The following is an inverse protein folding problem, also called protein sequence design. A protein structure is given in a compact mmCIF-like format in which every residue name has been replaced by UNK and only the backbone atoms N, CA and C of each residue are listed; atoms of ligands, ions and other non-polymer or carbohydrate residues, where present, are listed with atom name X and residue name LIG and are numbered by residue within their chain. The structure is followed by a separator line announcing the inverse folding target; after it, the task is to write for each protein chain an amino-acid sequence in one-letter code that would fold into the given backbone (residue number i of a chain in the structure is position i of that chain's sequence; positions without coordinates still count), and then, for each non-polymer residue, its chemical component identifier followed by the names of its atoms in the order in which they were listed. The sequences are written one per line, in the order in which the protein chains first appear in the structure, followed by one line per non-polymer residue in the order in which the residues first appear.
data_IF_281490870299
#
_entry.id   IF_281490870299
#
_cell.length_a   1.000
_cell.length_b   1.000
_cell.length_c   1.000
_cell.angle_alpha   90.00
_cell.angle_beta   90.00
_cell.angle_gamma   90.00
#
_symmetry.space_group_name_H-M   'P 1'
#
loop_
_entity.id
_entity.type
_entity.pdbx_description
1 polymer ?
#
# COMPACT_ATOMS: atom_id res chain seq x y z
N UNK A 1 -12.74 6.84 -3.64
CA UNK A 1 -12.88 6.04 -3.78
C UNK A 1 -12.13 5.21 -2.06
N UNK A 2 -12.51 4.37 -1.54
CA UNK A 2 -11.51 3.73 -0.74
C UNK A 2 -10.42 2.19 -1.01
N UNK A 3 -9.30 2.08 -0.35
CA UNK A 3 -8.77 0.77 -0.91
C UNK A 3 -8.54 -0.16 0.43
N UNK A 4 -8.70 -1.28 -0.08
CA UNK A 4 -8.06 -2.66 1.17
C UNK A 4 -6.99 -2.98 0.10
N UNK A 5 -5.64 -2.95 0.72
CA UNK A 5 -3.87 -3.52 0.43
C UNK A 5 -3.74 -4.21 1.52
N UNK A 6 -3.17 -5.60 0.79
CA UNK A 6 -2.47 -6.46 1.53
C UNK A 6 -1.15 -6.84 0.71
N UNK A 7 -0.33 -6.71 1.41
CA UNK A 7 1.39 -7.23 0.66
C UNK A 7 1.02 -8.54 0.61
N UNK A 8 2.16 -8.74 -0.41
CA UNK A 8 2.06 -9.84 -1.15
C UNK A 8 3.95 -9.98 -0.85
N UNK A 9 4.24 -11.47 0.37
CA UNK A 9 5.65 -11.76 0.29
C UNK A 9 6.15 -11.92 -0.48
N UNK A 10 7.58 -11.24 -0.87
CA UNK A 10 8.35 -11.49 -1.60
C UNK A 10 9.05 -13.30 -1.25
N UNK A 11 8.26 -14.26 -2.37
CA UNK A 11 8.93 -15.42 -2.50
C UNK A 11 9.60 -15.88 -2.77
N UNK A 12 10.99 -15.85 -1.81
CA UNK A 12 12.13 -16.23 -1.82
C UNK A 12 12.29 -18.03 -2.63
N UNK A 13 12.77 -17.83 -3.67
CA UNK A 13 13.25 -18.84 -4.81
C UNK A 13 13.16 -20.20 -3.46
N UNK A 14 13.00 -21.47 -4.19
CA UNK A 14 13.08 -22.68 -4.10
C UNK A 14 13.61 -23.63 -2.61
N UNK A 15 13.66 -22.10 -1.47
CA UNK A 15 14.00 -22.93 -0.06
C UNK A 15 12.51 -22.41 1.12
N UNK A 16 11.23 -22.50 0.08
CA UNK A 16 10.03 -22.80 0.98
C UNK A 16 9.63 -24.09 1.08
N UNK A 17 10.50 -24.63 1.74
CA UNK A 17 10.18 -25.82 2.84
C UNK A 17 10.69 -25.68 4.13
N UNK A 18 10.85 -24.50 5.29
CA UNK A 18 10.38 -24.70 6.76
C UNK A 18 9.57 -23.80 7.11
N UNK A 19 8.40 -24.09 6.58
CA UNK A 19 6.72 -23.73 7.03
C UNK A 19 6.93 -22.30 7.26
N UNK A 20 6.67 -21.72 5.83
CA UNK A 20 5.64 -20.34 6.19
C UNK A 20 4.45 -20.26 7.37
N UNK A 21 4.84 -19.97 8.10
CA UNK A 21 4.03 -19.72 9.08
C UNK A 21 2.93 -18.71 9.96
N UNK A 22 2.97 -17.52 8.86
CA UNK A 22 2.98 -16.23 8.54
C UNK A 22 3.95 -15.37 8.98
N UNK A 23 3.54 -13.82 9.72
CA UNK A 23 4.30 -12.87 10.01
C UNK A 23 3.89 -12.60 11.63
N UNK A 24 5.11 -12.58 12.66
CA UNK A 24 5.43 -11.87 13.67
C UNK A 24 5.80 -10.54 13.76
N UNK A 25 5.28 -9.96 14.90
CA UNK A 25 5.75 -8.47 15.24
C UNK A 25 5.78 -8.81 16.87
N UNK A 26 7.06 -8.05 17.29
CA UNK A 26 8.39 -8.15 18.14
C UNK A 26 8.51 -7.07 18.53
N UNK A 27 8.89 -6.70 19.50
CA UNK A 27 10.13 -5.87 20.20
C UNK A 27 11.27 -6.53 20.38
N UNK A 28 12.33 -5.70 20.17
CA UNK A 28 13.91 -6.83 20.48
C UNK A 28 15.03 -5.65 21.18
N UNK A 29 15.56 -6.06 22.09
CA UNK A 29 17.14 -5.60 22.52
C UNK A 29 18.11 -6.67 22.50
N UNK A 30 19.21 -6.23 21.82
CA UNK A 30 20.22 -6.93 21.36
C UNK A 30 21.58 -6.12 22.64
N UNK A 31 22.00 -7.38 23.14
CA UNK A 31 23.20 -7.16 23.91
C UNK A 31 24.21 -7.93 23.17
N UNK A 32 25.60 -7.43 22.68
CA UNK A 32 27.04 -7.89 22.03
C UNK A 32 28.15 -7.65 22.41
N UNK A 33 28.48 -8.74 22.27
CA UNK A 33 30.58 -8.65 23.15
C UNK A 33 30.96 -7.44 22.91
N UNK A 34 31.03 -6.86 23.75
CA UNK A 34 32.69 -5.56 23.50
C UNK A 34 31.19 -4.49 22.63
N UNK A 35 30.13 -4.22 22.42
CA UNK A 35 28.71 -3.57 22.55
C UNK A 35 28.95 -3.90 20.44
N UNK A 36 29.57 -4.54 19.73
CA UNK A 36 30.20 -5.03 18.77
C UNK A 36 28.96 -6.08 17.84
N UNK A 37 28.21 -5.49 17.33
CA UNK A 37 26.89 -6.92 16.94
C UNK A 37 28.05 -7.41 15.56
N UNK A 38 29.04 -6.83 14.86
CA UNK A 38 29.20 -6.83 13.54
C UNK A 38 31.07 -7.81 13.96
N UNK A 39 31.59 -7.26 14.97
CA UNK A 39 32.54 -7.95 15.41
C UNK A 39 32.27 -9.12 16.41
N UNK A 40 31.32 -9.34 16.59
CA UNK A 40 30.36 -10.53 18.09
C UNK A 40 31.46 -11.63 17.44
N UNK A 41 30.97 -12.15 16.04
CA UNK A 41 31.46 -13.79 15.90
C UNK A 41 32.69 -13.44 15.19
N UNK A 42 33.69 -12.51 15.49
CA UNK A 42 34.78 -12.91 15.09
C UNK A 42 35.65 -13.48 16.36
N UNK A 43 35.11 -13.20 17.59
CA UNK A 43 35.68 -13.08 19.11
C UNK A 43 35.90 -14.85 19.34
N UNK A 44 37.00 -15.35 20.27
CA UNK A 44 36.38 -16.68 20.79
C UNK A 44 35.36 -16.67 21.35
N UNK A 45 34.75 -18.03 21.52
CA UNK A 45 33.54 -18.31 22.44
C UNK A 45 33.12 -18.25 23.75
N UNK A 46 34.52 -18.55 24.17
CA UNK A 46 35.16 -18.07 25.51
C UNK A 46 35.94 -16.86 25.75
N UNK A 47 35.51 -15.32 25.26
CA UNK A 47 36.02 -14.18 25.73
C UNK A 47 35.25 -13.69 26.37
N UNK A 48 35.44 -13.14 27.30
CA UNK A 48 34.59 -12.71 28.58
C UNK A 48 33.39 -11.73 27.88
N UNK A 49 33.96 -11.01 26.98
CA UNK A 49 32.62 -10.51 26.79
C UNK A 49 31.41 -10.82 26.30
N UNK A 50 31.55 -12.28 26.25
CA UNK A 50 30.36 -12.95 25.69
C UNK A 50 29.26 -13.51 27.28
N UNK A 51 30.22 -13.17 28.35
CA UNK A 51 29.58 -13.68 29.51
C UNK A 51 28.95 -12.62 29.76
N UNK A 52 29.80 -11.27 29.57
CA UNK A 52 29.33 -10.01 30.28
C UNK A 52 28.00 -9.99 29.05
N UNK A 53 27.80 -9.84 27.69
CA UNK A 53 26.58 -9.45 27.37
C UNK A 53 25.32 -10.91 27.27
N UNK A 54 25.45 -11.87 28.09
CA UNK A 54 24.74 -12.66 28.54
C UNK A 54 24.23 -12.35 29.64
N UNK A 55 24.44 -11.73 30.47
CA UNK A 55 24.36 -11.43 31.99
C UNK A 55 23.37 -9.86 31.85
N UNK A 56 24.36 -9.31 31.04
CA UNK A 56 23.31 -7.77 30.30
C UNK A 56 21.64 -8.25 29.69
N UNK A 57 21.66 -8.96 29.18
CA UNK A 57 20.93 -9.96 28.45
C UNK A 57 19.98 -10.54 29.62
N UNK A 58 20.50 -11.02 30.23
CA UNK A 58 19.25 -11.74 31.42
C UNK A 58 18.97 -10.83 31.93
N UNK A 59 19.78 -9.81 33.34
CA UNK A 59 19.18 -9.16 33.72
C UNK A 59 18.04 -8.01 33.18
N UNK A 60 18.03 -7.36 32.05
CA UNK A 60 17.23 -6.53 31.09
C UNK A 60 15.79 -7.88 31.16
N UNK A 61 15.90 -8.89 30.95
CA UNK A 61 14.84 -10.14 30.93
C UNK A 61 14.17 -10.26 32.28
N UNK A 62 14.76 -10.53 32.74
CA UNK A 62 14.34 -10.17 34.40
C UNK A 62 13.60 -9.17 35.02
N UNK A 63 14.15 -8.38 34.48
CA UNK A 63 13.62 -6.76 34.83
C UNK A 63 12.32 -6.35 34.47
N UNK A 64 12.17 -7.25 32.63
CA UNK A 64 10.90 -6.93 31.82
C UNK A 64 9.89 -7.96 32.38
N UNK A 65 10.43 -8.90 32.41
CA UNK A 65 9.41 -9.87 33.36
C UNK A 65 8.93 -9.62 34.26
N UNK A 66 9.31 -8.93 35.28
CA UNK A 66 8.92 -8.57 36.73
C UNK A 66 7.91 -7.28 36.74
N UNK A 67 7.69 -6.97 35.52
CA UNK A 67 6.93 -5.81 35.44
C UNK A 67 5.20 -6.24 35.00
N UNK A 68 4.36 -6.61 35.67
CA UNK A 68 2.91 -7.71 35.23
C UNK A 68 1.97 -6.68 34.68
N UNK A 69 1.73 -5.73 34.28
CA UNK A 69 0.99 -4.61 33.32
C UNK A 69 1.80 -4.71 31.93
N UNK A 70 1.37 -5.31 30.88
CA UNK A 70 1.64 -5.19 29.71
C UNK A 70 1.53 -3.79 29.39
N UNK A 71 0.95 -2.85 29.19
CA UNK A 71 1.21 -1.44 28.56
C UNK A 71 2.55 -1.19 29.35
N UNK A 72 2.48 -1.14 30.69
CA UNK A 72 3.59 -0.69 31.36
C UNK A 72 5.12 -1.77 30.66
N UNK A 73 5.20 -2.49 31.00
CA UNK A 73 6.00 -3.69 30.08
C UNK A 73 6.67 -3.63 29.10
N UNK A 74 5.73 -3.02 28.17
CA UNK A 74 6.10 -2.28 26.67
C UNK A 74 6.43 -0.74 26.47
N UNK A 75 6.26 -0.49 27.01
CA UNK A 75 6.88 1.24 27.54
C UNK A 75 8.08 0.88 28.07
N UNK A 76 8.33 -0.08 29.07
CA UNK A 76 9.60 0.28 29.74
C UNK A 76 10.52 -0.62 28.84
N UNK A 77 9.97 -1.83 28.19
CA UNK A 77 10.95 -2.10 26.78
C UNK A 77 11.19 -1.23 25.75
N UNK A 78 10.69 -0.67 25.44
CA UNK A 78 11.14 0.77 24.29
C UNK A 78 11.99 1.55 24.90
N UNK A 79 11.87 2.12 26.06
CA UNK A 79 12.93 2.62 27.27
C UNK A 79 14.25 1.71 27.03
N UNK A 80 13.76 0.77 27.52
CA UNK A 80 15.87 -0.28 27.39
C UNK A 80 16.09 -0.30 26.25
N UNK A 81 15.44 -0.61 24.96
CA UNK A 81 15.87 -0.97 23.69
C UNK A 81 16.22 0.19 23.32
N UNK A 82 15.87 1.62 23.34
CA UNK A 82 16.42 2.78 22.99
C UNK A 82 17.72 2.89 23.85
N UNK A 83 17.84 2.87 25.07
CA UNK A 83 18.81 3.18 25.68
C UNK A 83 19.89 1.95 25.79
N UNK A 84 20.07 0.44 25.72
CA UNK A 84 21.01 -0.31 25.87
C UNK A 84 21.10 -1.33 24.64
N UNK A 85 20.26 -1.42 23.92
CA UNK A 85 20.13 -1.84 22.30
C UNK A 85 21.50 -1.76 21.04
N UNK A 86 22.12 -2.80 21.10
CA UNK A 86 23.49 -2.48 20.40
C UNK A 86 22.39 -3.14 18.76
N UNK A 87 21.32 -3.29 18.57
CA UNK A 87 20.58 -2.75 17.41
C UNK A 87 20.81 -1.95 17.19
N UNK A 88 21.39 -0.91 16.37
CA UNK A 88 21.00 0.53 16.51
C UNK A 88 19.79 0.98 15.44
N UNK A 89 19.63 0.10 14.82
CA UNK A 89 18.29 -0.01 13.56
C UNK A 89 16.89 -0.05 14.03
N UNK A 90 16.75 -1.24 14.80
CA UNK A 90 15.51 -1.48 15.76
C UNK A 90 15.60 -1.11 17.25
N UNK A 91 16.73 -0.59 17.82
CA UNK A 91 16.78 -0.34 19.12
C UNK A 91 16.66 1.24 19.10
N UNK A 92 16.63 2.32 18.09
CA UNK A 92 16.19 3.87 17.77
C UNK A 92 14.86 3.76 17.74
N UNK A 93 13.98 2.84 16.85
CA UNK A 93 12.82 2.68 16.96
C UNK A 93 12.04 1.90 18.68
N UNK A 94 13.09 1.59 19.64
CA UNK A 94 12.26 1.05 20.42
C UNK A 94 12.15 -0.60 20.62
N UNK A 95 13.30 -0.94 19.87
CA UNK A 95 13.46 -2.75 19.71
C UNK A 95 12.63 -2.68 18.45
N UNK A 96 11.63 -2.02 17.63
CA UNK A 96 10.48 -2.19 17.07
C UNK A 96 10.89 -3.17 15.72
N UNK A 97 9.95 -4.05 15.78
CA UNK A 97 10.31 -5.08 14.64
C UNK A 97 8.70 -5.12 14.41
N UNK A 98 8.12 -5.06 13.00
CA UNK A 98 7.08 -5.19 12.43
C UNK A 98 7.29 -6.08 11.89
N UNK A 99 5.80 -6.82 11.38
CA UNK A 99 5.29 -7.79 11.11
C UNK A 99 6.38 -8.17 9.63
N UNK A 100 6.98 -9.51 10.21
CA UNK A 100 8.06 -9.61 9.47
C UNK A 100 8.15 -11.54 8.98
N UNK A 101 8.33 -12.03 8.07
CA UNK A 101 8.51 -13.42 8.00
C UNK A 101 10.00 -14.44 8.66
N UNK A 102 9.47 -15.73 8.50
CA UNK A 102 10.78 -16.32 9.22
C UNK A 102 11.88 -16.10 8.51
N UNK A 103 12.31 -16.10 7.50
CA UNK A 103 13.52 -15.89 6.56
C UNK A 103 14.24 -13.78 6.81
N UNK A 104 13.39 -13.15 7.52
CA UNK A 104 13.68 -11.78 7.95
C UNK A 104 14.93 -12.14 9.26
N UNK A 105 15.32 -12.99 9.96
CA UNK A 105 16.31 -13.39 10.98
C UNK A 105 16.82 -14.36 10.81
N UNK A 106 18.19 -14.59 11.74
CA UNK A 106 19.21 -15.80 11.42
C UNK A 106 18.19 -16.51 12.25
N UNK A 107 18.76 -17.68 12.30
CA UNK A 107 17.93 -18.82 12.64
C UNK A 107 17.50 -18.74 13.97
N UNK A 108 18.38 -18.46 15.34
CA UNK A 108 18.39 -18.64 16.43
C UNK A 108 17.35 -18.17 17.14
N UNK A 109 17.05 -16.13 16.27
CA UNK A 109 16.36 -15.57 16.77
C UNK A 109 14.75 -15.91 15.93
N UNK A 110 14.47 -16.44 14.67
CA UNK A 110 13.10 -17.05 13.90
C UNK A 110 12.59 -18.44 14.88
N UNK A 111 13.79 -19.15 15.46
CA UNK A 111 13.18 -20.31 15.99
C UNK A 111 12.53 -20.06 17.23
N UNK A 112 12.94 -19.26 17.78
CA UNK A 112 12.61 -18.78 19.27
C UNK A 112 11.15 -17.82 19.16
N UNK A 113 10.42 -17.44 18.11
CA UNK A 113 9.53 -16.08 18.06
C UNK A 113 8.53 -17.13 17.11
N UNK A 114 8.67 -17.81 16.18
CA UNK A 114 7.72 -18.72 15.43
C UNK A 114 7.64 -20.10 16.06
N UNK A 115 8.67 -20.53 16.59
CA UNK A 115 8.29 -22.20 17.50
C UNK A 115 7.91 -22.06 18.58
N UNK A 116 7.01 -22.82 18.76
CA UNK A 116 5.79 -23.07 20.06
C UNK A 116 4.69 -22.10 20.05
N UNK A 117 3.85 -22.02 21.01
CA UNK A 117 2.97 -21.05 21.44
C UNK A 117 3.40 -19.87 22.18
N UNK A 118 3.14 -18.53 21.56
CA UNK A 118 3.77 -17.65 22.38
C UNK A 118 2.32 -16.68 22.86
N UNK A 119 2.61 -16.16 23.99
CA UNK A 119 1.76 -14.64 23.99
C UNK A 119 2.03 -13.66 24.42
N UNK A 120 0.53 -12.89 24.34
CA UNK A 120 0.90 -11.42 23.86
C UNK A 120 1.93 -10.78 25.11
N UNK A 121 2.65 -10.16 24.62
CA UNK A 121 3.53 -9.60 25.97
C UNK A 121 4.55 -10.53 26.88
N UNK A 122 5.00 -11.70 26.03
CA UNK A 122 6.16 -12.93 26.32
C UNK A 122 7.42 -11.86 26.27
N UNK A 123 8.36 -12.09 27.13
CA UNK A 123 9.65 -12.15 27.69
C UNK A 123 10.77 -13.11 27.07
N UNK A 124 10.98 -13.58 25.52
CA UNK A 124 11.64 -14.53 25.54
C UNK A 124 13.24 -14.10 25.61
N UNK A 125 13.84 -15.41 25.60
CA UNK A 125 15.20 -14.77 25.95
C UNK A 125 16.21 -14.73 27.46
N UNK A 126 17.26 -14.38 27.52
CA UNK A 126 18.34 -14.17 26.18
C UNK A 126 18.03 -15.19 25.07
N UNK A 127 18.25 -15.03 23.88
CA UNK A 127 18.79 -16.39 22.64
C UNK A 127 19.78 -16.02 22.43
N UNK A 128 20.50 -16.67 22.39
CA UNK A 128 22.04 -16.60 21.60
C UNK A 128 21.76 -16.70 19.74
N UNK A 129 23.14 -15.45 19.70
CA UNK A 129 23.17 -15.58 18.20
C UNK A 129 25.00 -15.40 17.97
N UNK A 130 24.93 -15.04 16.59
CA UNK A 130 26.55 -14.95 15.84
C UNK A 130 26.45 -13.11 16.20
N UNK A 131 25.26 -12.52 16.45
CA UNK A 131 25.46 -10.83 16.88
C UNK A 131 25.33 -10.80 18.33
N UNK A 132 25.36 -12.12 19.35
CA UNK A 132 25.02 -11.45 20.29
C UNK A 132 23.63 -12.14 21.12
N UNK A 133 23.14 -11.85 22.80
CA UNK A 133 21.77 -12.02 23.41
C UNK A 133 20.96 -11.60 22.91
N UNK A 134 19.75 -11.31 22.31
CA UNK A 134 18.50 -11.25 22.07
C UNK A 134 17.68 -11.26 23.09
N UNK A 135 16.91 -9.83 24.21
CA UNK A 135 15.38 -10.36 24.24
C UNK A 135 14.68 -9.90 23.64
N UNK A 136 13.10 -10.50 23.92
CA UNK A 136 12.65 -10.46 22.57
C UNK A 136 11.20 -9.92 23.65
N UNK A 137 10.30 -9.12 22.85
CA UNK A 137 8.89 -9.12 23.24
C UNK A 137 7.82 -9.05 22.66
N UNK A 138 7.17 -10.70 22.49
CA UNK A 138 6.39 -11.08 21.21
C UNK A 138 5.19 -10.80 21.55
N UNK A 139 4.34 -9.66 20.25
CA UNK A 139 3.13 -8.85 20.10
C UNK A 139 2.14 -9.83 19.94
N UNK A 140 2.78 -9.81 18.68
CA UNK A 140 1.35 -10.36 17.48
C UNK A 140 2.12 -11.42 16.46
N UNK A 141 0.93 -12.39 16.37
CA UNK A 141 0.94 -13.01 15.09
C UNK A 141 0.08 -13.15 14.03
N UNK A 142 0.36 -13.12 12.52
CA UNK A 142 -0.76 -13.35 11.66
C UNK A 142 -0.53 -14.02 10.99
N UNK A 143 -1.66 -14.71 10.13
CA UNK A 143 -1.02 -15.61 8.87
C UNK A 143 -0.46 -15.30 7.46
N UNK A 144 0.06 -16.05 6.79
CA UNK A 144 0.98 -15.82 5.70
C UNK A 144 -0.05 -14.92 4.65
N UNK A 145 0.21 -14.43 3.53
CA UNK A 145 -0.48 -13.29 3.01
C UNK A 145 -1.27 -14.08 2.30
N UNK A 146 -1.38 -15.20 1.77
CA UNK A 146 -2.38 -15.96 1.14
C UNK A 146 -3.75 -16.15 1.76
N UNK A 147 -3.23 -16.57 3.11
CA UNK A 147 -4.24 -16.67 4.06
C UNK A 147 -4.91 -15.16 4.51
N UNK A 148 -5.07 -14.23 4.76
CA UNK A 148 -5.02 -12.90 4.78
C UNK A 148 -5.78 -12.69 3.48
N UNK A 149 -5.26 -12.84 2.46
CA UNK A 149 -5.93 -12.76 1.02
C UNK A 149 -6.98 -13.24 1.04
N UNK A 150 -7.42 -14.91 1.12
CA UNK A 150 -8.39 -15.31 1.32
C UNK A 150 -9.38 -15.12 2.21
N UNK A 151 -8.80 -14.67 3.65
CA UNK A 151 -9.61 -14.25 4.99
C UNK A 151 -10.77 -12.77 4.22
N UNK A 152 -9.33 -12.03 3.80
CA UNK A 152 -10.19 -10.72 3.01
C UNK A 152 -11.44 -10.88 2.11
N UNK A 153 -10.92 -11.48 0.92
CA UNK A 153 -12.16 -11.94 -0.19
C UNK A 153 -13.39 -12.39 0.52
N UNK A 154 -13.25 -13.56 1.76
CA UNK A 154 -14.66 -14.11 2.63
C UNK A 154 -15.02 -12.51 2.76
N UNK A 155 -14.47 -11.88 4.06
CA UNK A 155 -14.81 -11.32 4.57
C UNK A 155 -15.93 -10.03 3.48
N UNK A 156 -15.13 -9.38 2.11
CA UNK A 156 -15.94 -8.39 1.45
C UNK A 156 -17.15 -8.76 0.93
N UNK A 157 -17.21 -10.54 0.41
CA UNK A 157 -18.44 -11.40 -0.06
C UNK A 157 -19.58 -11.17 1.12
N UNK A 158 -19.52 -10.95 2.66
CA UNK A 158 -20.17 -10.84 3.53
C UNK A 158 -21.10 -9.90 3.52
N UNK A 159 -22.57 -10.09 3.35
CA UNK A 159 -23.72 -8.90 3.51
C UNK A 159 -23.39 -8.42 4.15
N UNK A 160 -23.25 -7.35 4.39
CA UNK A 160 -23.70 -5.99 5.08
C UNK A 160 -21.75 -5.53 5.57
N UNK A 161 -21.10 -5.76 4.46
CA UNK A 161 -19.46 -5.79 5.28
C UNK A 161 -19.12 -4.45 4.80
N UNK A 162 -18.81 -3.73 6.23
CA UNK A 162 -18.13 -2.19 6.52
C UNK A 162 -17.12 -2.57 6.09
N UNK A 163 -16.74 -1.80 4.48
CA UNK A 163 -15.29 -2.13 3.89
C UNK A 163 -14.43 -0.79 4.49
N UNK A 164 -15.02 -0.08 5.39
CA UNK A 164 -14.25 1.27 6.19
C UNK A 164 -13.59 0.54 7.49
N UNK A 165 -14.25 -0.55 7.83
CA UNK A 165 -13.87 -1.25 8.96
C UNK A 165 -12.81 -2.34 8.74
N UNK A 166 -13.19 -3.05 7.70
CA UNK A 166 -12.25 -4.16 6.77
C UNK A 166 -10.97 -3.07 7.13
N UNK A 167 -10.96 -1.96 6.64
CA UNK A 167 -9.40 -1.35 6.31
C UNK A 167 -8.82 -1.20 7.44
N UNK A 168 -9.65 -0.16 8.55
CA UNK A 168 -9.02 -0.08 9.45
C UNK A 168 -8.06 -1.34 10.08
N UNK A 169 -8.95 -3.00 10.01
CA UNK A 169 -8.51 -4.08 10.59
C UNK A 169 -7.32 -4.53 9.60
N UNK A 170 -7.43 -4.41 8.34
CA UNK A 170 -6.56 -5.73 7.60
C UNK A 170 -6.02 -5.01 6.49
N UNK A 171 -6.39 -3.48 6.60
CA UNK A 171 -5.30 -2.92 5.17
C UNK A 171 -3.72 -2.83 5.81
N UNK A 172 -2.76 -2.68 4.94
CA UNK A 172 -1.76 -2.37 5.55
C UNK A 172 -1.34 -1.14 4.84
N UNK A 173 -2.29 -0.80 3.73
CA UNK A 173 -2.60 0.86 2.74
C UNK A 173 -2.44 1.57 4.08
N UNK A 174 -1.79 3.04 3.40
CA UNK A 174 -1.57 4.16 4.42
C UNK A 174 -2.50 4.86 4.95
N UNK A 175 -3.89 4.87 4.48
CA UNK A 175 -5.18 5.21 4.35
C UNK A 175 -5.82 4.25 5.53
N UNK A 176 -5.27 3.15 6.01
CA UNK A 176 -6.15 1.94 6.22
C UNK A 176 -6.73 2.63 7.66
N UNK A 177 -5.85 3.63 8.56
CA UNK A 177 -6.56 4.02 9.83
C UNK A 177 -7.70 5.11 9.34
N UNK A 178 -7.96 5.47 7.98
CA UNK A 178 -9.27 6.24 7.92
C UNK A 178 -10.01 5.95 6.86
N UNK A 179 -10.00 4.19 6.96
CA UNK A 179 -10.88 3.41 6.34
C UNK A 179 -10.39 3.21 5.12
N UNK A 180 -9.43 3.32 4.37
CA UNK A 180 -8.83 3.16 3.10
C UNK A 180 -8.76 4.25 1.92
N UNK A 181 -9.65 5.32 2.92
CA UNK A 181 -9.95 6.73 1.82
C UNK A 181 -8.88 7.63 0.98
N UNK A 182 -8.97 6.87 -0.21
CA UNK A 182 -8.61 7.64 -0.98
C UNK A 182 -8.69 9.00 -1.72
N UNK A 183 -10.26 9.45 -1.11
CA UNK A 183 -10.48 10.75 -1.90
C UNK A 183 -11.05 10.73 -3.26
N UNK A 184 -11.00 11.87 -3.97
CA UNK A 184 -11.37 11.63 -4.84
C UNK A 184 -10.45 11.60 -6.30
N UNK A 185 -11.16 10.67 -7.06
CA UNK A 185 -9.94 10.54 -8.44
C UNK A 185 -10.90 10.46 -9.60
N UNK A 186 -9.83 10.86 -10.44
CA UNK A 186 -10.18 10.86 -11.88
C UNK A 186 -9.56 9.34 -12.57
N UNK A 187 -9.69 9.19 -14.03
CA UNK A 187 -9.59 7.56 -14.55
C UNK A 187 -7.78 7.95 -14.84
N UNK A 188 -7.91 9.32 -15.24
CA UNK A 188 -6.13 9.45 -15.30
C UNK A 188 -5.06 9.60 -14.08
N UNK A 189 -5.64 9.50 -13.05
CA UNK A 189 -4.45 9.42 -11.63
C UNK A 189 -4.84 8.07 -11.19
N UNK A 190 -5.15 7.38 -11.90
CA UNK A 190 -5.46 6.02 -11.49
C UNK A 190 -4.65 4.87 -12.22
N UNK A 191 -3.92 4.00 -11.77
CA UNK A 191 -3.28 2.96 -12.52
C UNK A 191 -4.17 2.48 -13.37
N UNK A 192 -3.66 1.96 -14.47
CA UNK A 192 -5.04 1.37 -15.70
C UNK A 192 -5.92 0.38 -15.17
N UNK A 193 -5.17 -0.89 -14.46
CA UNK A 193 -5.41 -1.73 -13.98
C UNK A 193 -7.11 -1.28 -12.84
N UNK A 194 -6.95 -0.69 -12.05
CA UNK A 194 -7.34 0.08 -10.90
C UNK A 194 -8.60 0.75 -11.55
N UNK A 195 -8.10 1.59 -12.73
CA UNK A 195 -9.36 2.58 -13.41
C UNK A 195 -10.04 1.70 -13.80
N UNK A 196 -9.75 0.78 -14.72
CA UNK A 196 -11.03 -0.28 -15.37
C UNK A 196 -11.83 -0.86 -14.68
N UNK A 197 -11.27 -1.69 -13.58
CA UNK A 197 -11.65 -1.85 -12.08
C UNK A 197 -12.98 -1.11 -11.51
N UNK A 198 -12.61 0.25 -10.79
CA UNK A 198 -12.94 1.26 -10.34
C UNK A 198 -14.49 1.85 -11.44
N UNK A 199 -14.13 2.10 -12.16
CA UNK A 199 -14.75 2.66 -13.16
C UNK A 199 -16.02 1.58 -14.24
N UNK A 200 -15.84 0.67 -14.16
CA UNK A 200 -17.11 0.09 -14.48
C UNK A 200 -17.80 -0.35 -13.31
N UNK A 201 -17.77 0.06 -12.16
CA UNK A 201 -18.65 -0.08 -10.80
C UNK A 201 -19.34 1.19 -10.56
N UNK A 202 -20.60 1.08 -9.75
CA UNK A 202 -21.43 1.95 -9.10
C UNK A 202 -21.03 2.47 -7.76
N UNK A 203 -21.50 3.33 -7.04
CA UNK A 203 -21.23 3.42 -5.56
C UNK A 203 -21.87 2.50 -4.87
N UNK A 204 -21.12 2.22 -3.96
CA UNK A 204 -21.05 1.55 -2.69
C UNK A 204 -20.70 0.13 -3.08
N UNK A 205 -20.32 -0.12 -4.54
CA UNK A 205 -19.80 -1.49 -5.37
C UNK A 205 -17.99 -1.64 -4.75
N UNK A 206 -17.70 -2.41 -4.26
CA UNK A 206 -16.12 -3.46 -4.33
C UNK A 206 -15.40 -3.93 -5.64
N UNK A 207 -14.79 -3.43 -5.93
CA UNK A 207 -13.65 -4.66 -7.28
C UNK A 207 -13.49 -5.62 -6.59
N UNK A 208 -13.72 -7.00 -7.37
CA UNK A 208 -12.52 -8.26 -7.65
C UNK A 208 -11.06 -7.60 -6.80
N UNK A 209 -10.77 -8.84 -6.58
CA UNK A 209 -8.85 -8.43 -6.11
C UNK A 209 -8.49 -8.24 -7.28
N UNK A 210 -7.20 -7.23 -7.32
CA UNK A 210 -6.66 -6.81 -7.93
C UNK A 210 -4.90 -7.22 -7.24
N UNK A 211 -4.27 -7.53 -8.39
CA UNK A 211 -3.20 -7.67 -7.90
C UNK A 211 -1.91 -6.83 -8.57
N UNK A 212 -1.68 -6.18 -8.14
CA UNK A 212 -0.82 -5.13 -8.36
C UNK A 212 0.76 -5.38 -8.03
N UNK A 213 1.74 -4.83 -8.98
CA UNK A 213 3.34 -4.85 -8.79
C UNK A 213 4.14 -3.91 -7.80
N UNK A 214 3.39 -2.94 -8.31
CA UNK A 214 4.06 -1.51 -7.09
C UNK A 214 2.66 -0.69 -6.27
N UNK A 215 2.26 -0.98 -5.20
CA UNK A 215 2.87 -1.75 -4.37
C UNK A 215 2.85 -3.27 -4.28
N UNK A 216 3.42 -4.02 -4.29
CA UNK A 216 3.07 -5.49 -4.69
C UNK A 216 2.09 -5.73 -3.66
N UNK A 217 1.16 -6.86 -4.24
CA UNK A 217 0.04 -7.84 -3.55
C UNK A 217 -1.26 -7.64 -4.07
N UNK A 218 -1.98 -7.55 -3.20
CA UNK A 218 -3.79 -7.67 -3.23
C UNK A 218 -4.81 -6.81 -3.13
N UNK A 219 -5.10 -5.91 -3.98
CA UNK A 219 -5.82 -4.68 -3.58
C UNK A 219 -7.21 -4.63 -4.23
N UNK A 220 -8.25 -4.57 -3.14
CA UNK A 220 -9.53 -4.17 -3.55
C UNK A 220 -9.91 -2.81 -3.12
N UNK A 221 -10.83 -2.18 -4.24
CA UNK A 221 -10.88 -0.81 -4.47
C UNK A 221 -13.08 -0.58 -4.06
N UNK A 222 -13.33 0.54 -3.00
CA UNK A 222 -14.53 0.62 -2.97
C UNK A 222 -15.18 1.82 -3.57
N UNK A 223 -15.88 2.01 -4.26
CA UNK A 223 -16.58 3.19 -5.09
C UNK A 223 -17.59 3.81 -4.02
N UNK A 224 -16.62 4.65 -3.42
CA UNK A 224 -17.68 5.25 -1.72
C UNK A 224 -18.65 6.40 -2.74
N UNK A 225 -18.35 6.97 -3.79
CA UNK A 225 -19.20 8.23 -4.69
C UNK A 225 -18.74 8.34 -5.80
N UNK A 226 -19.60 8.44 -6.85
CA UNK A 226 -19.39 9.21 -7.73
C UNK A 226 -19.76 10.65 -8.46
N UNK A 227 -19.15 11.47 -8.79
CA UNK A 227 -19.68 12.70 -9.22
C UNK A 227 -18.91 12.97 -10.79
N UNK A 228 -20.12 13.14 -11.60
CA UNK A 228 -19.47 14.17 -13.23
C UNK A 228 -18.95 15.11 -12.57
N UNK A 229 -17.29 15.46 -13.15
CA UNK A 229 -16.92 16.75 -13.41
C UNK A 229 -17.53 16.94 -15.05
N UNK A 230 -18.17 17.90 -15.02
CA UNK A 230 -18.54 18.76 -16.22
C UNK A 230 -17.14 19.08 -16.70
N UNK A 231 -16.88 18.82 -17.74
CA UNK A 231 -15.39 20.09 -18.37
C UNK A 231 -15.65 21.58 -18.22
N UNK A 232 -14.43 22.19 -18.22
CA UNK A 232 -14.91 23.34 -17.82
C UNK A 232 -15.20 23.72 -19.07
N UNK A 233 -15.40 25.72 -19.50
CA UNK A 233 -14.83 25.80 -20.78
C UNK A 233 -13.89 26.23 -21.41
N UNK A 234 -12.65 25.83 -20.95
CA UNK A 234 -11.64 25.78 -21.62
C UNK A 234 -11.33 24.21 -21.56
N UNK A 235 -11.81 23.07 -21.31
CA UNK A 235 -11.46 21.86 -21.41
C UNK A 235 -12.54 21.16 -22.53
N UNK A 236 -13.56 21.96 -22.34
CA UNK A 236 -14.96 21.48 -23.89
C UNK A 236 -13.97 22.34 -25.07
N UNK A 237 -13.55 24.07 -24.77
CA UNK A 237 -13.09 24.52 -26.19
C UNK A 237 -12.17 23.72 -26.64
N UNK A 238 -10.76 23.20 -25.88
CA UNK A 238 -9.72 22.44 -26.20
C UNK A 238 -9.73 21.04 -26.94
N UNK A 239 -11.26 20.36 -26.23
CA UNK A 239 -11.89 19.16 -27.24
C UNK A 239 -12.30 19.33 -28.62
N UNK A 240 -13.28 20.19 -28.28
CA UNK A 240 -13.92 20.63 -29.85
C UNK A 240 -12.71 21.35 -30.29
N UNK A 241 -11.60 21.67 -30.37
CA UNK A 241 -10.84 22.56 -31.41
C UNK A 241 -9.89 21.13 -31.51
N UNK A 242 -9.43 20.35 -30.82
CA UNK A 242 -8.88 18.77 -31.05
C UNK A 242 -9.85 17.69 -32.16
N UNK A 243 -11.09 18.08 -31.73
CA UNK A 243 -11.72 17.35 -32.90
C UNK A 243 -12.22 18.02 -33.60
N UNK A 244 -12.17 19.30 -33.90
CA UNK A 244 -11.88 20.14 -35.40
C UNK A 244 -10.74 20.29 -35.86
N UNK A 245 -9.96 19.65 -35.56
CA UNK A 245 -8.31 20.04 -36.09
C UNK A 245 -7.89 18.36 -36.59
N UNK A 246 -8.58 17.79 -36.41
CA UNK A 246 -8.69 16.41 -36.64
C UNK A 246 -10.09 15.62 -37.43
N UNK A 247 -11.11 16.12 -37.39
CA UNK A 247 -12.43 15.82 -37.95
C UNK A 247 -12.98 16.66 -38.69
N UNK A 248 -12.19 18.06 -38.97
CA UNK A 248 -13.10 19.01 -39.64
C UNK A 248 -12.61 18.76 -41.35
N UNK A 249 -11.20 18.49 -41.29
CA UNK A 249 -10.40 18.90 -42.78
C UNK A 249 -11.05 17.15 -43.20
N UNK A 250 -10.91 16.25 -42.88
CA UNK A 250 -11.33 15.32 -43.21
C UNK A 250 -12.90 14.88 -43.63
N UNK A 251 -13.79 15.29 -42.81
CA UNK A 251 -15.35 15.14 -43.04
C UNK A 251 -15.54 16.83 -44.03
N UNK A 252 -15.02 17.62 -43.94
CA UNK A 252 -14.92 18.33 -44.88
C UNK A 252 -14.07 18.17 -46.67
N UNK A 253 -13.27 17.75 -46.66
CA UNK A 253 -12.94 17.14 -47.92
C UNK A 253 -13.88 16.11 -48.36
N UNK A 254 -14.04 14.91 -47.57
CA UNK A 254 -14.86 13.90 -48.44
C UNK A 254 -16.18 14.85 -48.36
N UNK A 255 -17.10 15.26 -47.78
CA UNK A 255 -17.99 16.17 -48.39
C UNK A 255 -18.05 17.03 -49.17
N UNK A 256 -16.64 17.74 -49.48
CA UNK A 256 -16.29 18.92 -50.86
C UNK A 256 -15.80 18.43 -51.78
N UNK A 257 -15.47 17.08 -51.78
CA UNK A 257 -14.89 16.38 -53.28
C UNK A 257 -16.05 15.64 -54.33
N UNK A 258 -16.43 15.39 -54.12
CA UNK A 258 -17.67 14.81 -54.32
C UNK A 258 -18.32 15.94 -55.23
N UNK A 259 -18.57 17.22 -54.52
CA UNK A 259 -19.36 18.33 -54.80
C UNK A 259 -18.23 19.35 -56.06
N UNK A 260 -17.00 19.02 -55.72
CA UNK A 260 -16.13 19.99 -56.86
C UNK A 260 -16.48 19.69 -57.97
N UNK A 261 -16.42 18.04 -57.96
CA UNK A 261 -16.88 17.27 -59.05
C UNK A 261 -17.84 17.51 -60.13
N UNK A 262 -18.40 17.91 -59.46
CA UNK A 262 -20.16 17.85 -60.14
C UNK A 262 -20.44 19.19 -60.52
N UNK A 263 -19.51 20.22 -59.95
CA UNK A 263 -19.25 21.97 -60.27
C UNK A 263 -19.32 21.94 -61.86
N UNK A 264 -20.37 21.88 -62.39
CA UNK A 264 -20.25 22.06 -63.70
C UNK A 264 -19.94 23.94 -63.78
N UNK A 265 -19.20 24.12 -65.30
CA UNK A 265 -17.81 25.42 -65.08
C UNK A 265 -18.94 26.82 -65.35
N UNK A 266 -19.84 27.15 -64.78
CA UNK A 266 -20.78 28.28 -64.91
C UNK A 266 -20.79 29.24 -63.78
N UNK A 267 -19.94 28.92 -62.86
CA UNK A 267 -19.59 30.17 -62.13
C UNK A 267 -20.43 31.03 -60.91
N UNK A 268 -21.85 29.72 -60.59
CA UNK A 268 -22.65 30.62 -59.93
C UNK A 268 -23.10 29.03 -58.56
N UNK A 269 -22.51 29.40 -57.88
CA UNK A 269 -22.85 28.73 -56.51
C UNK A 269 -23.72 29.01 -55.49
N UNK A 270 -25.38 28.37 -55.91
CA UNK A 270 -26.38 28.84 -55.31
C UNK A 270 -26.35 28.47 -53.94
N UNK A 271 -26.38 28.97 -53.07
CA UNK A 271 -26.59 28.90 -51.52
C UNK A 271 -27.75 27.68 -51.26
N UNK A 272 -27.23 26.67 -51.01
CA UNK A 272 -28.64 25.73 -50.55
C UNK A 272 -29.04 26.12 -48.94
N UNK A 273 -29.42 26.68 -48.65
CA UNK A 273 -30.62 27.49 -47.20
C UNK A 273 -31.45 26.24 -46.61
N UNK A 274 -31.02 24.63 -47.11
CA UNK A 274 -31.80 23.61 -46.20
C UNK A 274 -30.69 23.25 -44.80
N UNK A 275 -29.50 24.45 -44.64
CA UNK A 275 -28.87 24.06 -43.21
C UNK A 275 -28.98 25.12 -42.32
N UNK A 276 -30.02 24.52 -41.25
CA UNK A 276 -30.37 24.71 -40.17
C UNK A 276 -29.79 24.65 -39.24
N UNK A 277 -28.34 24.39 -39.04
CA UNK A 277 -27.34 24.25 -38.26
C UNK A 277 -27.64 25.45 -37.18
N UNK A 278 -28.35 25.20 -35.75
CA UNK A 278 -28.34 26.20 -34.90
C UNK A 278 -26.95 26.58 -33.98
N UNK A 279 -26.57 27.77 -34.51
CA UNK A 279 -25.60 28.50 -33.90
C UNK A 279 -26.15 29.81 -34.11
N UNK A 280 -26.46 30.61 -32.50
CA UNK A 280 -27.15 31.55 -32.35
C UNK A 280 -25.76 32.54 -32.78
N UNK A 281 -25.48 33.69 -33.58
CA UNK A 281 -24.71 34.90 -33.55
C UNK A 281 -25.49 35.82 -32.37
N UNK A 282 -24.66 36.60 -31.45
CA UNK A 282 -25.22 37.39 -30.68
C UNK A 282 -25.11 38.69 -31.81
N UNK A 283 -25.78 38.99 -32.37
CA UNK A 283 -26.23 40.16 -32.92
C UNK A 283 -26.85 41.40 -31.92
N UNK A 284 -26.36 42.58 -31.80
CA UNK A 284 -27.26 43.96 -32.21
C UNK A 284 -25.90 44.81 -31.53
N UNK A 285 -25.04 45.77 -32.79
CA UNK A 285 -25.99 46.51 -33.45
C UNK A 285 -25.75 48.09 -33.10
N UNK A 286 -25.83 49.02 -33.88
CA UNK A 286 -25.25 50.49 -34.15
C UNK A 286 -24.61 51.67 -32.82
N UNK A 287 -23.47 51.82 -33.16
CA UNK A 287 -23.83 53.51 -33.63
C UNK A 287 -22.68 53.93 -34.02
N UNK A 288 -23.02 54.87 -34.89
CA UNK A 288 -22.19 55.83 -35.60
C UNK A 288 -21.26 57.13 -34.86
N UNK A 289 -20.16 57.60 -35.39
CA UNK A 289 -20.26 59.09 -36.76
C UNK A 289 -19.17 58.81 -37.42
#
# INVERSE_FOLDING_TARGET
IAEIYIAQEATGGEEASLSDTGQVKVRHILYSPKDDPQGAADLPADDPAWAEAEAAARAAADKLKAIPDLAAREVDFEVLAKAESDDKGSGAKGGQLDYTSRSGFVKEFSDAIFDGEHTKGEIIGPVKSDFGYHVILWQSRRGTADERIAEMETLLKAPGAAFAALAREHSEGRTAAEGGVLGWNTKDQLQTEIADAVFALQAGQTTPRIELEDPAGAHWYNVLERKPRPLDADQRGALLTAAEGVAWPKAFEDWYAPKKETAEADGVITRDDSFTGGGTEPGVDELNP
#
